data_IF_206609385213
#
_entry.id   IF_206609385213
#
_cell.length_a   1.000
_cell.length_b   1.000
_cell.length_c   1.000
_cell.angle_alpha   90.00
_cell.angle_beta   90.00
_cell.angle_gamma   90.00
#
_symmetry.space_group_name_H-M   'P 1'
#
loop_
_entity.id
_entity.type
_entity.pdbx_description
1 polymer ?
#
# COMPACT_ATOMS: atom_id res chain seq x y z
N UNK A 1 1.74 15.98 17.33
CA UNK A 1 1.28 14.97 17.38
C UNK A 1 1.40 13.27 17.29
N UNK A 2 0.87 11.95 17.27
CA UNK A 2 0.77 11.11 17.90
C UNK A 2 1.40 10.09 16.38
N UNK A 3 0.97 10.54 15.11
CA UNK A 3 1.10 10.04 13.74
C UNK A 3 2.46 10.70 13.75
N UNK A 4 3.45 9.90 12.57
CA UNK A 4 4.71 9.89 12.63
C UNK A 4 5.43 9.00 11.92
N UNK A 5 4.37 7.34 11.63
CA UNK A 5 4.86 6.61 10.45
C UNK A 5 4.27 6.15 9.70
N UNK A 6 4.05 6.07 8.34
CA UNK A 6 3.33 5.15 7.08
C UNK A 6 4.03 4.45 6.21
N UNK A 7 3.05 3.73 5.93
CA UNK A 7 3.61 3.10 4.70
C UNK A 7 2.63 2.93 3.65
N UNK A 8 2.52 3.10 2.48
CA UNK A 8 1.92 3.16 0.88
C UNK A 8 2.53 1.81 0.13
N UNK A 9 1.64 1.09 -0.05
CA UNK A 9 2.00 -0.15 -0.90
C UNK A 9 1.28 0.09 -2.17
N UNK A 10 1.81 -0.34 -3.41
CA UNK A 10 1.48 0.12 -4.46
C UNK A 10 1.50 -1.01 -5.53
N UNK A 11 1.13 -1.18 -6.47
CA UNK A 11 0.84 -1.84 -8.10
C UNK A 11 2.09 -1.36 -8.86
N UNK A 12 3.07 -2.15 -9.52
CA UNK A 12 3.81 -1.72 -10.76
C UNK A 12 4.31 -2.96 -10.97
N UNK A 13 4.46 -2.90 -12.60
CA UNK A 13 5.12 -4.26 -13.54
C UNK A 13 6.63 -4.52 -12.90
N UNK A 14 6.56 -5.81 -12.68
CA UNK A 14 8.12 -6.46 -12.47
C UNK A 14 8.67 -5.87 -10.99
N UNK A 15 7.77 -5.54 -10.27
CA UNK A 15 8.03 -4.91 -8.77
C UNK A 15 8.34 -6.03 -7.94
N UNK A 16 8.90 -6.42 -6.99
CA UNK A 16 9.55 -7.02 -5.93
C UNK A 16 10.18 -6.58 -4.45
N UNK A 17 8.86 -6.65 -3.46
CA UNK A 17 9.01 -6.01 -2.12
C UNK A 17 10.43 -6.14 -1.43
N UNK A 18 11.04 -7.22 -1.86
CA UNK A 18 11.96 -7.31 -0.94
C UNK A 18 13.31 -6.30 -1.28
N UNK A 19 13.18 -5.69 -3.06
CA UNK A 19 14.43 -4.81 -3.32
C UNK A 19 13.79 -3.68 -3.47
N UNK A 20 12.40 -3.36 -4.03
CA UNK A 20 11.74 -2.55 -4.46
C UNK A 20 11.11 -1.59 -3.52
N UNK A 21 11.51 -1.10 -2.65
CA UNK A 21 10.85 -0.15 -1.37
C UNK A 21 11.75 0.44 -1.29
N UNK A 22 11.59 1.72 -1.02
CA UNK A 22 12.18 2.85 -0.33
C UNK A 22 11.96 3.81 0.99
N UNK A 23 12.40 4.18 1.41
CA UNK A 23 12.37 4.99 3.09
C UNK A 23 12.40 6.76 2.75
N UNK A 24 11.13 7.34 2.85
CA UNK A 24 11.50 9.00 2.96
C UNK A 24 12.11 8.93 5.23
N UNK A 25 12.87 9.95 5.15
CA UNK A 25 12.60 10.22 6.87
C UNK A 25 13.18 11.43 6.98
N UNK A 26 12.02 12.27 7.78
CA UNK A 26 12.12 13.49 8.84
C UNK A 26 12.88 12.88 10.11
N UNK A 27 12.94 14.17 10.67
CA UNK A 27 12.76 14.16 12.62
C UNK A 27 11.66 13.62 12.88
N UNK A 28 10.38 14.20 11.96
CA UNK A 28 9.20 13.59 12.50
C UNK A 28 8.42 12.91 11.71
N UNK A 29 8.82 12.28 10.78
CA UNK A 29 8.24 11.46 10.12
C UNK A 29 8.86 10.45 9.16
N UNK A 30 8.42 9.39 8.85
CA UNK A 30 8.92 8.14 8.25
C UNK A 30 7.82 7.40 7.67
N UNK A 31 7.94 7.82 5.94
CA UNK A 31 7.85 7.15 5.27
C UNK A 31 8.12 5.91 4.75
N UNK A 32 7.46 4.43 4.16
CA UNK A 32 7.83 3.85 3.53
C UNK A 32 7.19 3.70 2.06
N UNK A 33 7.38 3.53 1.28
CA UNK A 33 6.98 3.04 -0.23
C UNK A 33 7.44 1.89 -0.72
N UNK A 34 6.22 0.74 -0.99
CA UNK A 34 6.93 -0.56 -1.06
C UNK A 34 5.78 -1.15 -2.45
N UNK A 35 7.14 -1.59 -3.47
CA UNK A 35 6.34 -2.18 -4.77
C UNK A 35 6.19 -3.69 -4.84
N UNK A 36 4.77 -3.79 -5.19
CA UNK A 36 4.35 -5.14 -5.52
C UNK A 36 4.21 -5.14 -6.81
N UNK A 37 4.68 -6.33 -7.57
CA UNK A 37 3.89 -6.91 -8.45
C UNK A 37 2.33 -7.08 -9.23
N UNK A 38 1.66 -6.65 -10.10
CA UNK A 38 0.24 -6.60 -10.57
C UNK A 38 0.06 -8.64 -10.48
N UNK A 39 0.97 -9.30 -10.53
CA UNK A 39 0.53 -10.27 -10.66
C UNK A 39 1.02 -11.25 -9.51
N UNK A 40 1.58 -10.36 -8.68
CA UNK A 40 1.92 -11.17 -6.76
C UNK A 40 0.65 -10.54 -5.48
N UNK A 41 -0.39 -10.03 -6.38
CA UNK A 41 -0.77 -8.85 -5.12
C UNK A 41 -0.95 -9.46 -4.06
N UNK A 42 -1.12 -10.97 -3.92
CA UNK A 42 -0.89 -11.28 -2.46
C UNK A 42 0.47 -11.24 -1.42
N UNK A 43 1.37 -10.68 -2.15
CA UNK A 43 1.96 -10.40 -1.32
C UNK A 43 2.24 -9.22 -0.80
N UNK A 44 0.88 -8.67 -0.77
CA UNK A 44 0.82 -7.44 0.36
C UNK A 44 0.39 -7.86 1.59
N UNK A 45 0.28 -8.62 1.99
CA UNK A 45 -0.27 -8.84 2.89
C UNK A 45 0.99 -9.08 4.25
N UNK A 46 2.04 -9.55 3.48
CA UNK A 46 3.77 -9.79 4.27
C UNK A 46 3.94 -8.62 3.95
N UNK A 47 3.94 -7.88 2.97
CA UNK A 47 4.26 -5.95 3.10
C UNK A 47 3.85 -5.57 4.03
N UNK A 48 2.40 -5.38 4.14
CA UNK A 48 1.29 -4.81 5.55
C UNK A 48 2.46 -4.92 6.91
N UNK A 49 2.35 -6.73 6.97
CA UNK A 49 2.63 -6.80 8.37
C UNK A 49 4.29 -6.50 8.41
N UNK A 50 5.32 -6.32 7.95
CA UNK A 50 6.15 -6.14 8.01
C UNK A 50 6.59 -4.73 8.36
N UNK A 51 5.76 -4.06 7.69
CA UNK A 51 5.52 -2.32 7.59
C UNK A 51 5.22 -1.87 9.15
N UNK A 52 4.09 -2.79 9.59
CA UNK A 52 3.80 -2.40 11.36
C UNK A 52 4.91 -2.90 12.39
N UNK A 53 5.55 -3.96 11.60
CA UNK A 53 6.50 -4.91 12.53
C UNK A 53 7.85 -3.46 12.50
N UNK A 54 7.69 -2.82 11.37
CA UNK A 54 8.82 -1.70 11.40
C UNK A 54 8.48 0.01 11.90
N UNK A 55 7.11 -0.23 12.25
CA UNK A 55 6.77 0.85 12.84
C UNK A 55 5.46 1.91 12.42
N UNK A 56 4.79 0.81 11.61
CA UNK A 56 3.39 1.70 10.42
C UNK A 56 2.47 1.85 11.63
N UNK A 57 1.97 3.27 11.10
CA UNK A 57 1.08 3.38 12.47
C UNK A 57 -0.37 3.63 11.18
N UNK A 58 -0.37 3.38 10.01
CA UNK A 58 -1.37 3.30 8.96
C UNK A 58 -0.64 2.83 7.65
N UNK A 59 -1.75 2.22 6.84
CA UNK A 59 -0.99 1.78 5.58
C UNK A 59 -2.37 2.22 4.30
N UNK A 60 -1.87 2.87 3.34
CA UNK A 60 -2.39 3.08 2.09
C UNK A 60 -1.81 2.11 0.83
N UNK A 61 -3.05 1.97 0.28
CA UNK A 61 -2.60 1.11 -1.08
C UNK A 61 -3.01 1.75 -2.16
N UNK A 62 -2.58 1.74 -3.27
CA UNK A 62 -2.66 2.55 -4.64
C UNK A 62 -3.88 1.81 -5.11
N UNK A 63 -4.80 2.71 -6.18
CA UNK A 63 -6.10 2.17 -6.14
C UNK A 63 -6.03 0.60 -6.95
N UNK A 64 -4.72 0.57 -7.37
CA UNK A 64 -5.16 -1.11 -8.42
C UNK A 64 -5.59 -2.31 -7.52
N UNK A 65 -5.41 -1.80 -6.07
CA UNK A 65 -5.73 -2.81 -5.01
C UNK A 65 -7.14 -2.97 -4.94
N UNK A 66 -7.57 -2.03 -5.09
CA UNK A 66 -9.38 -2.27 -4.75
C UNK A 66 -9.44 -2.35 -2.98
N UNK A 67 -11.18 -1.92 -2.62
CA UNK A 67 -11.85 -2.21 -1.24
C UNK A 67 -11.74 -4.01 -1.10
N UNK A 68 -11.52 -5.06 -1.92
CA UNK A 68 -11.42 -6.48 -1.51
C UNK A 68 -9.91 -7.11 -0.87
N UNK A 69 -9.54 -5.83 -1.24
CA UNK A 69 -7.88 -6.62 -0.61
C UNK A 69 -7.67 -5.47 -0.06
N UNK A 70 -8.01 -4.17 0.57
CA UNK A 70 -8.28 -3.78 1.87
C UNK A 70 -8.54 -4.26 2.74
N UNK A 71 -9.98 -5.11 2.72
CA UNK A 71 -10.61 -5.71 3.72
C UNK A 71 -9.80 -6.54 4.05
N UNK A 72 -8.64 -7.76 2.87
CA UNK A 72 -8.00 -9.01 3.46
C UNK A 72 -7.12 -8.18 3.76
N UNK A 73 -6.38 -7.18 3.75
CA UNK A 73 -5.29 -6.96 4.86
C UNK A 73 -5.55 -6.75 5.97
N UNK A 74 -6.89 -5.47 6.16
CA UNK A 74 -6.97 -5.36 7.41
C UNK A 74 -7.27 -6.79 8.45
N UNK A 75 -7.65 -7.48 7.87
CA UNK A 75 -8.22 -8.92 8.44
C UNK A 75 -7.05 -9.42 8.59
N UNK A 76 -6.09 -9.62 7.83
CA UNK A 76 -5.09 -10.08 7.91
C UNK A 76 -4.02 -9.15 9.23
N UNK A 77 -4.08 -8.57 9.38
CA UNK A 77 -3.70 -7.87 10.43
C UNK A 77 -4.19 -7.37 11.77
N UNK A 78 -5.34 -8.53 11.72
CA UNK A 78 -6.27 -7.92 13.13
C UNK A 78 -7.09 -6.88 13.15
N UNK A 79 -6.92 -5.63 12.07
CA UNK A 79 -7.64 -4.55 12.32
C UNK A 79 -6.31 -3.75 13.24
N UNK A 80 -4.93 -3.75 13.33
CA UNK A 80 -3.99 -3.34 14.17
C UNK A 80 -3.58 -2.13 14.05
N UNK A 81 -3.74 -1.59 12.48
CA UNK A 81 -3.36 -0.10 12.34
C UNK A 81 -4.73 0.11 10.94
N UNK A 82 -5.01 1.37 10.77
CA UNK A 82 -6.07 1.70 9.87
C UNK A 82 -5.66 0.91 8.35
N UNK A 83 -6.61 0.79 7.46
CA UNK A 83 -6.09 0.42 6.23
C UNK A 83 -6.92 1.13 5.23
N UNK A 84 -6.53 1.88 4.35
CA UNK A 84 -6.94 2.75 3.45
C UNK A 84 -6.52 2.74 1.91
N UNK A 85 -7.30 3.07 1.08
CA UNK A 85 -6.98 3.14 -0.24
C UNK A 85 -7.11 4.78 -0.85
N UNK A 86 -6.23 4.47 -2.19
CA UNK A 86 -6.67 5.58 -3.14
C UNK A 86 -7.88 5.32 -3.64
N UNK A 87 -8.59 6.29 -4.24
CA UNK A 87 -10.02 6.03 -4.68
C UNK A 87 -10.17 7.21 -5.75
N UNK A 88 -10.24 6.54 -7.10
CA UNK A 88 -10.40 7.77 -8.13
C UNK A 88 -12.20 7.97 -8.42
N UNK A 89 -12.50 8.92 -8.80
CA UNK A 89 -14.10 9.49 -9.21
C UNK A 89 -14.17 9.02 -10.97
N UNK A 90 -15.45 8.45 -11.04
CA UNK A 90 -15.95 8.08 -12.00
C UNK A 90 -15.64 8.43 -13.64
N UNK A 91 -14.84 9.97 -13.48
CA UNK A 91 -14.47 10.19 -14.28
C UNK A 91 -13.26 10.13 -14.85
N UNK A 92 -12.62 9.44 -14.29
CA UNK A 92 -11.24 9.13 -14.46
C UNK A 92 -11.42 7.41 -14.72
N UNK A 93 -12.57 6.70 -15.07
CA UNK A 93 -12.30 5.31 -15.68
C UNK A 93 -12.00 4.73 -16.56
N UNK A 94 -12.47 5.88 -17.71
CA UNK A 94 -12.11 5.97 -19.27
C UNK A 94 -10.24 5.94 -19.23
N UNK A 95 -9.88 6.83 -18.77
CA UNK A 95 -8.48 7.03 -18.90
C UNK A 95 -7.52 6.47 -18.02
N UNK A 96 -8.07 5.33 -17.08
CA UNK A 96 -7.72 4.29 -16.01
C UNK A 96 -7.73 3.09 -17.46
N UNK A 97 -8.86 3.05 -17.42
CA UNK A 97 -8.57 1.63 -18.98
C UNK A 97 -7.81 1.81 -19.74
N UNK A 98 -7.78 3.18 -20.23
CA UNK A 98 -7.12 3.14 -21.96
C UNK A 98 -5.28 2.96 -21.07
N UNK A 99 -4.83 3.60 -19.81
CA UNK A 99 -3.29 3.32 -19.82
C UNK A 99 -3.46 2.19 -19.01
N UNK A 100 -4.11 1.57 -18.61
CA UNK A 100 -3.76 0.10 -18.05
C UNK A 100 -4.06 -1.22 -18.43
N UNK A 101 -4.62 -1.22 -19.62
CA UNK A 101 -5.01 -2.41 -20.65
C UNK A 101 -3.81 -2.33 -22.15
#
# INVERSE_FOLDING_TARGET
MKFNHFAYIFLGPELNPEKDHAVIKTDKLTFMAIGIDFHHKEQVIQAAKDAIAQGAQMIELCGGFGPIWVAKVSEAIDGQVPVGSVAYGPEARKPLLDLLS
#
